data_IF_637473454658
#
_entry.id   IF_637473454658
#
_cell.length_a   1.000
_cell.length_b   1.000
_cell.length_c   1.000
_cell.angle_alpha   90.00
_cell.angle_beta   90.00
_cell.angle_gamma   90.00
#
_symmetry.space_group_name_H-M   'P 1'
#
loop_
_entity.id
_entity.type
_entity.pdbx_description
1 polymer ?
#
# COMPACT_ATOMS: atom_id res chain seq x y z
N UNK A 1 -16.53 12.15 12.04
CA UNK A 1 -16.66 11.00 10.62
C UNK A 1 -16.24 11.36 9.30
N UNK A 2 -16.01 10.55 8.68
CA UNK A 2 -15.22 10.83 7.30
C UNK A 2 -15.56 12.10 5.92
N UNK A 3 -17.47 11.73 6.27
CA UNK A 3 -18.26 12.86 5.57
C UNK A 3 -17.61 14.20 6.02
N UNK A 4 -18.04 14.78 7.04
CA UNK A 4 -17.44 15.98 7.71
C UNK A 4 -16.51 16.64 7.58
N UNK A 5 -15.06 15.43 7.29
CA UNK A 5 -13.78 16.17 6.61
C UNK A 5 -13.85 16.08 4.73
N UNK A 6 -15.02 15.43 4.34
CA UNK A 6 -14.70 15.83 2.98
C UNK A 6 -15.45 16.93 2.88
N UNK A 7 -17.29 16.95 3.85
CA UNK A 7 -17.10 18.33 3.53
C UNK A 7 -16.82 19.76 4.09
N UNK A 8 -15.66 19.51 5.09
CA UNK A 8 -14.62 20.88 4.90
C UNK A 8 -13.52 20.72 4.40
N UNK A 9 -13.04 19.70 3.58
CA UNK A 9 -11.94 19.87 2.22
C UNK A 9 -13.24 20.04 0.97
N UNK A 10 -14.12 20.11 0.73
CA UNK A 10 -14.81 20.66 0.12
C UNK A 10 -14.97 19.97 -1.25
N UNK A 11 -14.48 18.76 -0.66
CA UNK A 11 -14.20 17.40 -2.27
C UNK A 11 -15.69 16.59 -2.46
N UNK A 12 -16.14 16.95 -3.29
CA UNK A 12 -17.27 16.23 -3.49
C UNK A 12 -17.21 15.07 -4.19
N UNK A 13 -18.19 14.20 -3.70
CA UNK A 13 -17.79 12.41 -4.18
C UNK A 13 -19.20 11.89 -4.41
N UNK A 14 -18.93 11.25 -5.31
CA UNK A 14 -20.29 10.13 -5.55
C UNK A 14 -20.22 9.11 -4.46
N UNK A 15 -19.38 8.45 -4.15
CA UNK A 15 -20.05 7.19 -3.24
C UNK A 15 -18.50 6.93 -2.47
N UNK A 16 -19.02 6.73 -1.17
CA UNK A 16 -18.41 6.26 0.04
C UNK A 16 -18.21 5.01 0.29
N UNK A 17 -17.68 4.34 0.17
CA UNK A 17 -17.48 2.43 0.43
C UNK A 17 -16.86 1.88 1.58
N UNK A 18 -16.86 1.73 2.61
CA UNK A 18 -16.49 1.03 3.90
C UNK A 18 -15.86 -0.14 3.02
N UNK A 19 -14.05 -0.39 2.88
CA UNK A 19 -14.07 -1.49 3.21
C UNK A 19 -12.70 -2.51 4.17
N UNK A 20 -12.64 -3.66 4.28
CA UNK A 20 -11.50 -4.18 5.43
C UNK A 20 -10.74 -4.20 4.68
N UNK A 21 -9.57 -4.16 5.13
CA UNK A 21 -8.23 -4.88 4.75
C UNK A 21 -7.60 -5.49 5.35
N UNK A 22 -8.55 -6.07 6.60
CA UNK A 22 -7.85 -7.22 7.74
C UNK A 22 -7.87 -8.79 7.27
N UNK A 23 -8.63 -9.22 6.12
CA UNK A 23 -9.15 -10.55 5.54
C UNK A 23 -7.74 -11.02 5.17
N UNK A 24 -7.49 -12.35 5.39
CA UNK A 24 -6.51 -13.09 4.63
C UNK A 24 -6.40 -12.45 3.33
N UNK A 25 -5.15 -12.25 2.43
CA UNK A 25 -5.38 -12.12 1.09
C UNK A 25 -5.56 -13.36 0.03
N UNK A 26 -5.82 -13.82 -1.09
CA UNK A 26 -5.83 -14.94 -2.05
C UNK A 26 -4.09 -15.35 -1.88
N UNK A 27 -4.53 -16.94 -1.75
CA UNK A 27 -3.00 -17.48 -1.76
C UNK A 27 -2.07 -17.18 -3.16
N UNK A 28 -2.68 -16.56 -4.40
CA UNK A 28 -2.27 -16.45 -5.40
C UNK A 28 -1.34 -15.28 -5.66
N UNK A 29 -1.86 -14.22 -4.34
CA UNK A 29 -1.68 -12.88 -3.95
C UNK A 29 -0.18 -13.14 -3.35
N UNK A 30 -0.45 -13.72 -2.46
CA UNK A 30 0.77 -14.45 -1.24
C UNK A 30 2.24 -15.23 -2.43
N UNK A 31 1.32 -16.31 -3.30
CA UNK A 31 2.52 -17.05 -3.94
C UNK A 31 3.31 -15.77 -4.83
N UNK A 32 2.18 -15.20 -5.59
CA UNK A 32 3.17 -13.69 -6.54
C UNK A 32 4.14 -12.68 -5.68
N UNK A 33 3.82 -12.09 -4.65
CA UNK A 33 4.79 -11.52 -3.88
C UNK A 33 5.82 -12.38 -3.62
N UNK A 34 6.06 -13.55 -2.98
CA UNK A 34 6.84 -14.27 -2.55
C UNK A 34 7.67 -14.54 -3.55
N UNK A 35 7.82 -14.95 -4.94
CA UNK A 35 8.29 -14.88 -5.95
C UNK A 35 8.83 -13.92 -6.24
N UNK A 36 8.42 -12.53 -6.46
CA UNK A 36 8.34 -10.99 -6.60
C UNK A 36 9.85 -10.93 -5.61
N UNK A 37 9.59 -10.95 -4.30
CA UNK A 37 10.99 -10.76 -3.56
C UNK A 37 12.15 -12.10 -3.49
N UNK A 38 11.91 -12.89 -4.78
CA UNK A 38 12.77 -14.25 -4.47
C UNK A 38 13.64 -14.14 -6.25
N UNK A 39 12.78 -13.38 -6.65
CA UNK A 39 13.67 -12.90 -7.94
C UNK A 39 14.79 -11.72 -7.80
N UNK A 40 14.83 -11.44 -7.10
CA UNK A 40 16.11 -10.00 -6.62
C UNK A 40 16.82 -10.96 -6.28
N UNK A 41 17.88 -11.26 -7.31
CA UNK A 41 19.10 -11.92 -6.49
C UNK A 41 20.13 -12.31 -5.54
N UNK A 42 20.51 -13.28 -5.13
CA UNK A 42 21.52 -13.23 -3.95
C UNK A 42 22.88 -12.43 -4.58
N UNK A 43 22.57 -11.17 -4.61
CA UNK A 43 23.70 -10.55 -5.14
C UNK A 43 24.47 -10.32 -3.20
N UNK A 44 25.56 -11.41 -3.06
CA UNK A 44 25.72 -11.36 -1.62
C UNK A 44 26.98 -10.32 -1.31
N UNK A 45 26.97 -9.14 -1.83
CA UNK A 45 27.33 -7.80 -1.28
C UNK A 45 26.50 -7.05 -0.76
N UNK A 46 25.51 -7.02 -0.77
CA UNK A 46 23.96 -6.31 -0.61
C UNK A 46 23.33 -6.82 0.57
N UNK A 47 23.16 -5.89 2.08
CA UNK A 47 22.40 -6.09 2.90
C UNK A 47 20.59 -5.85 2.68
N UNK A 48 20.57 -6.41 1.90
CA UNK A 48 18.89 -6.06 0.93
C UNK A 48 18.42 -7.18 0.89
N UNK A 49 19.08 -8.16 1.62
CA UNK A 49 17.86 -9.04 1.79
C UNK A 49 16.76 -9.50 2.80
N UNK A 50 15.87 -9.92 1.84
CA UNK A 50 14.63 -10.28 3.17
C UNK A 50 14.61 -11.22 4.31
N UNK A 51 15.31 -11.33 5.47
CA UNK A 51 15.30 -12.42 6.01
C UNK A 51 14.21 -13.16 6.28
N UNK A 52 13.81 -14.36 6.65
CA UNK A 52 13.09 -15.31 7.67
C UNK A 52 12.41 -14.65 8.60
N UNK A 53 13.16 -13.90 9.60
CA UNK A 53 12.64 -13.57 11.03
C UNK A 53 11.83 -12.27 10.68
N UNK A 54 12.73 -11.36 9.63
CA UNK A 54 11.63 -10.27 9.00
C UNK A 54 10.57 -10.85 8.30
N UNK A 55 10.57 -11.46 7.33
CA UNK A 55 9.22 -12.04 6.86
C UNK A 55 7.89 -12.81 8.02
N UNK A 56 8.39 -13.26 8.91
CA UNK A 56 7.41 -13.96 10.26
C UNK A 56 7.02 -12.03 10.95
N UNK A 57 8.38 -11.75 11.09
CA UNK A 57 7.47 -9.88 11.80
C UNK A 57 6.82 -9.51 11.05
N UNK A 58 7.09 -9.19 9.83
CA UNK A 58 5.93 -8.46 9.24
C UNK A 58 4.76 -8.94 8.06
N UNK A 59 4.59 -10.08 8.55
CA UNK A 59 3.85 -10.67 7.73
C UNK A 59 2.02 -10.62 8.04
N UNK A 60 1.82 -9.87 8.88
CA UNK A 60 0.45 -9.19 9.45
C UNK A 60 0.38 -7.77 8.33
N UNK A 61 1.31 -6.98 8.36
CA UNK A 61 1.65 -5.88 7.56
C UNK A 61 1.61 -6.24 6.06
N UNK A 62 2.51 -7.33 5.66
CA UNK A 62 2.65 -7.76 3.90
C UNK A 62 1.25 -7.69 3.96
N UNK A 63 0.16 -8.77 4.96
CA UNK A 63 -1.20 -9.42 4.50
C UNK A 63 -1.54 -8.14 4.05
N UNK A 64 -1.79 -6.91 4.90
CA UNK A 64 -3.07 -5.89 4.41
C UNK A 64 -2.64 -5.68 3.38
N UNK A 65 -1.01 -5.09 2.84
CA UNK A 65 -0.69 -4.40 1.44
C UNK A 65 -1.73 -5.50 0.53
N UNK A 66 -1.42 -6.67 0.53
CA UNK A 66 -1.90 -7.56 -0.63
C UNK A 66 -3.51 -7.88 -0.41
N UNK A 67 -3.73 -7.42 0.65
CA UNK A 67 -5.44 -7.66 0.65
C UNK A 67 -5.82 -6.63 0.16
N UNK A 68 -4.70 -4.78 0.05
CA UNK A 68 -5.05 -3.70 -0.26
C UNK A 68 -5.14 -3.81 -1.91
N UNK A 69 -4.07 -4.68 -2.32
CA UNK A 69 -4.48 -4.37 -4.20
C UNK A 69 -5.26 -5.48 -4.23
N UNK A 70 -5.93 -6.51 -3.85
CA UNK A 70 -6.70 -7.36 -4.26
C UNK A 70 -8.52 -6.21 -4.30
N UNK A 71 -8.47 -5.40 -3.63
CA UNK A 71 -9.34 -4.98 -3.20
C UNK A 71 -9.45 -3.48 -4.51
N UNK A 72 -8.23 -3.34 -4.51
CA UNK A 72 -8.06 -1.76 -5.88
C UNK A 72 -8.20 -2.49 -7.19
N UNK A 73 -7.92 -3.88 -7.57
CA UNK A 73 -8.27 -4.60 -8.38
C UNK A 73 -9.58 -4.96 -8.64
N UNK A 74 -10.30 -4.98 -7.61
CA UNK A 74 -11.81 -5.28 -7.69
C UNK A 74 -12.45 -3.93 -8.06
N UNK A 75 -12.09 -2.80 -7.89
CA UNK A 75 -12.85 -1.29 -7.54
C UNK A 75 -12.51 -0.32 -8.39
N UNK A 76 -10.99 -0.52 -8.58
CA UNK A 76 -10.56 0.50 -9.33
C UNK A 76 -9.44 0.02 -10.34
N UNK A 77 -9.42 -1.04 -10.84
CA UNK A 77 -8.91 -1.65 -11.99
C UNK A 77 -9.05 -0.40 -13.27
N UNK A 78 -10.42 0.04 -13.55
CA UNK A 78 -10.86 0.73 -14.74
C UNK A 78 -10.53 2.08 -14.56
N UNK A 79 -10.34 2.62 -12.87
CA UNK A 79 -10.08 4.06 -12.67
C UNK A 79 -9.37 5.00 -13.83
N UNK A 80 -9.52 6.32 -13.76
CA UNK A 80 -8.82 7.33 -14.71
C UNK A 80 -7.05 7.55 -14.31
N UNK A 81 -7.13 7.78 -12.52
CA UNK A 81 -6.13 7.91 -11.35
C UNK A 81 -7.10 7.46 -10.37
N UNK A 82 -5.77 6.55 -9.73
CA UNK A 82 -5.92 6.20 -7.87
C UNK A 82 -4.88 7.19 -7.54
N UNK A 83 -5.51 7.55 -6.58
CA UNK A 83 -4.33 8.34 -5.34
C UNK A 83 -4.80 7.59 -4.35
N UNK A 84 -3.31 6.94 -3.84
CA UNK A 84 -3.54 6.36 -2.46
C UNK A 84 -2.44 6.77 -1.65
N UNK A 85 -3.11 6.74 0.05
CA UNK A 85 -1.79 7.39 0.97
C UNK A 85 -0.90 6.16 1.01
N UNK A 86 0.63 6.69 0.75
CA UNK A 86 1.79 6.03 0.81
C UNK A 86 1.69 4.83 2.07
N UNK A 87 1.73 3.18 1.68
CA UNK A 87 2.32 2.76 3.08
C UNK A 87 3.31 3.72 3.54
N UNK A 88 4.08 3.62 4.43
CA UNK A 88 5.42 4.05 5.31
C UNK A 88 5.73 3.14 6.30
N UNK A 89 7.23 2.54 6.15
CA UNK A 89 7.28 1.54 7.17
C UNK A 89 8.33 2.47 7.92
N UNK A 90 8.19 2.11 9.37
CA UNK A 90 9.00 2.36 10.16
C UNK A 90 10.98 1.88 10.13
N UNK A 91 11.43 3.30 10.22
CA UNK A 91 13.37 2.98 9.80
C UNK A 91 13.60 2.33 10.20
N UNK A 92 14.61 1.14 10.21
CA UNK A 92 15.27 0.15 10.71
C UNK A 92 14.29 -1.09 11.32
N UNK A 93 13.44 -1.56 10.45
CA UNK A 93 12.03 -2.45 10.86
C UNK A 93 12.21 -2.99 10.03
N UNK A 94 11.87 -2.47 8.84
CA UNK A 94 11.80 -3.21 7.41
C UNK A 94 12.80 -2.74 6.31
N UNK A 95 13.17 -3.67 5.99
CA UNK A 95 14.15 -3.75 5.08
C UNK A 95 13.77 -2.90 3.52
N UNK A 96 14.73 -2.16 2.59
CA UNK A 96 14.29 -1.48 1.61
C UNK A 96 13.86 -2.41 0.98
N UNK A 97 13.84 -4.11 0.47
CA UNK A 97 13.67 -4.87 -0.21
C UNK A 97 12.39 -4.93 -0.31
N UNK A 98 11.48 -5.08 1.18
CA UNK A 98 10.76 -5.80 1.48
C UNK A 98 9.37 -4.42 1.37
N UNK A 99 9.94 -3.16 1.70
CA UNK A 99 9.18 -2.50 1.22
C UNK A 99 8.97 -1.70 -0.50
N UNK A 100 10.01 -1.77 -0.96
CA UNK A 100 9.66 -2.05 -2.58
C UNK A 100 8.74 -2.60 -3.10
N UNK A 101 8.75 -4.18 -2.57
CA UNK A 101 7.73 -5.40 -2.71
C UNK A 101 6.78 -4.78 -2.43
N UNK A 102 6.41 -4.29 -1.47
CA UNK A 102 4.62 -3.95 -1.16
C UNK A 102 4.53 -2.54 -2.75
N UNK A 103 5.23 -1.85 -2.50
CA UNK A 103 4.89 -0.90 -3.21
C UNK A 103 4.59 -1.25 -4.74
N UNK A 104 5.59 -2.19 -4.93
CA UNK A 104 5.45 -2.71 -6.32
C UNK A 104 4.21 -3.83 -6.49
N UNK A 105 3.64 -4.59 -5.50
CA UNK A 105 2.60 -5.05 -5.37
C UNK A 105 0.96 -4.56 -5.32
N UNK A 106 0.85 -3.07 -4.91
CA UNK A 106 0.17 -2.35 -4.73
C UNK A 106 -0.01 -1.47 -6.34
N UNK A 107 0.75 -1.24 -6.76
CA UNK A 107 0.80 -0.41 -7.93
C UNK A 107 1.00 -1.25 -9.37
N UNK A 108 1.37 -2.20 -9.84
CA UNK A 108 1.29 -3.32 -10.73
C UNK A 108 0.31 -3.85 -11.68
N UNK A 109 0.18 -3.97 -13.00
CA UNK A 109 -1.15 -3.45 -13.42
C UNK A 109 -2.22 -3.12 -12.94
N UNK A 110 -1.94 -1.72 -12.46
CA UNK A 110 -2.67 -0.76 -12.26
C UNK A 110 -2.89 0.47 -13.42
N UNK A 111 -3.66 1.09 -13.39
CA UNK A 111 -3.71 2.44 -13.78
C UNK A 111 -2.95 3.79 -13.56
N UNK A 112 -2.95 4.67 -13.90
CA UNK A 112 -2.06 6.04 -13.05
C UNK A 112 -2.47 5.84 -12.00
N UNK A 113 -1.24 5.55 -10.86
CA UNK A 113 -1.03 5.84 -9.67
C UNK A 113 -0.43 6.54 -8.80
N UNK A 114 -1.06 7.16 -8.03
CA UNK A 114 0.07 8.46 -7.09
C UNK A 114 0.08 8.26 -5.34
N UNK A 115 1.03 7.84 -5.34
CA UNK A 115 0.77 7.38 -3.92
C UNK A 115 1.65 8.72 -3.17
N UNK A 116 0.59 9.16 -2.38
CA UNK A 116 0.94 10.57 -1.65
C UNK A 116 1.15 10.22 0.05
N UNK A 117 1.82 11.18 0.47
CA UNK A 117 2.55 11.18 1.90
C UNK A 117 1.95 12.91 2.29
N UNK A 118 1.61 12.76 3.47
CA UNK A 118 1.90 13.96 4.03
C UNK A 118 2.52 14.14 5.33
N UNK A 119 3.27 15.49 5.32
CA UNK A 119 4.16 15.68 5.84
C UNK A 119 3.49 16.07 7.43
N UNK A 120 2.33 15.48 7.95
CA UNK A 120 1.46 15.57 9.07
C UNK A 120 1.42 17.03 9.80
N UNK A 121 1.56 18.32 9.26
CA UNK A 121 1.19 19.27 8.68
C UNK A 121 -0.18 20.07 8.76
N UNK A 122 -0.67 20.54 9.48
CA UNK A 122 -2.52 20.92 8.91
C UNK A 122 -2.37 22.16 7.61
N UNK A 123 -3.10 20.97 6.88
CA UNK A 123 -3.54 21.73 5.32
C UNK A 123 -5.23 22.28 5.28
N UNK A 124 -5.35 22.37 6.51
CA UNK A 124 -7.10 22.97 6.63
C UNK A 124 -6.69 23.99 6.85
N UNK A 125 -7.30 25.35 5.55
CA UNK A 125 -7.19 26.37 5.17
C UNK A 125 -8.49 26.94 5.31
N UNK A 126 -9.27 27.56 6.70
CA UNK A 126 -10.05 28.07 7.15
C UNK A 126 -9.71 29.67 6.00
N UNK A 127 -10.70 29.86 4.70
CA UNK A 127 -10.86 30.75 4.30
C UNK A 127 -12.00 31.57 4.85
N UNK A 128 -11.87 32.55 5.75
CA UNK A 128 -12.42 34.23 6.55
C UNK A 128 -13.17 34.20 5.38
#
# INVERSE_FOLDING_TARGET
>A
NMITLLEKLRINYVTLTMVTVKDKPQEATIQMHRALIDTVLEDQETDTFVSESERIQLEEKTNRQLRLRELLLQYSKNASLIVLSMPIPRKGIVSAQLYMSWLEMLTKDMPPFLLVRGNQTSVLTFYS
#
